data_IF_279197348861
#
_entry.id   IF_279197348861
#
_cell.length_a   1.000
_cell.length_b   1.000
_cell.length_c   1.000
_cell.angle_alpha   90.00
_cell.angle_beta   90.00
_cell.angle_gamma   90.00
#
_symmetry.space_group_name_H-M   'P 1'
#
loop_
_entity.id
_entity.type
_entity.pdbx_description
1 polymer ?
#
# COMPACT_ATOMS: atom_id res chain seq x y z
N UNK A 1 25.84 -31.29 17.63
CA UNK A 1 26.17 -30.36 16.62
C UNK A 1 24.67 -29.62 15.92
N UNK A 2 23.60 -30.19 15.99
CA UNK A 2 22.45 -29.98 15.27
C UNK A 2 21.55 -29.24 16.03
N UNK A 3 21.50 -28.03 17.35
CA UNK A 3 21.05 -27.91 18.01
C UNK A 3 21.05 -26.04 17.67
N UNK A 4 22.08 -25.67 16.43
CA UNK A 4 21.93 -24.34 15.73
C UNK A 4 21.84 -24.59 14.49
N UNK A 5 21.45 -25.06 14.24
CA UNK A 5 20.47 -25.19 12.45
C UNK A 5 19.09 -24.88 12.65
N UNK A 6 18.22 -24.69 13.66
CA UNK A 6 17.07 -24.68 14.15
C UNK A 6 16.38 -23.10 14.22
N UNK A 7 17.48 -21.94 14.47
CA UNK A 7 17.04 -20.71 14.99
C UNK A 7 16.51 -20.08 13.49
N UNK A 8 15.27 -19.19 14.09
CA UNK A 8 14.56 -18.41 13.02
C UNK A 8 14.57 -17.46 13.34
N UNK A 9 15.27 -16.69 14.16
CA UNK A 9 15.75 -15.26 14.80
C UNK A 9 16.49 -15.08 15.47
N UNK A 10 17.51 -14.35 15.53
CA UNK A 10 18.86 -13.73 16.23
C UNK A 10 17.99 -12.50 16.48
N UNK A 11 18.70 -12.73 18.34
CA UNK A 11 18.18 -11.22 18.65
C UNK A 11 19.56 -10.98 19.50
N UNK A 12 19.72 -9.24 19.05
CA UNK A 12 21.06 -8.94 19.89
C UNK A 12 20.64 -7.73 20.83
N UNK A 13 21.44 -7.74 21.68
CA UNK A 13 20.83 -6.49 22.58
C UNK A 13 22.62 -5.85 23.34
N UNK A 14 22.99 -4.74 22.23
CA UNK A 14 24.46 -4.58 22.57
C UNK A 14 24.40 -3.76 24.25
N UNK A 15 25.82 -2.98 24.31
CA UNK A 15 25.51 -2.51 25.33
C UNK A 15 24.69 -0.68 25.43
N UNK A 16 24.19 -0.18 26.32
CA UNK A 16 23.54 1.09 25.58
C UNK A 16 23.96 2.46 25.76
N UNK A 17 26.12 2.17 25.82
CA UNK A 17 26.58 3.37 26.05
C UNK A 17 27.63 3.52 24.34
N UNK A 18 27.07 2.60 23.53
CA UNK A 18 27.62 2.64 21.75
C UNK A 18 26.69 3.33 20.87
N UNK A 19 27.08 3.28 19.92
CA UNK A 19 26.36 3.80 18.62
C UNK A 19 25.69 2.82 18.25
N UNK A 20 24.59 3.23 17.95
CA UNK A 20 23.64 2.06 17.46
C UNK A 20 24.08 1.66 15.51
N UNK A 21 24.57 2.77 15.00
CA UNK A 21 24.87 2.65 13.46
C UNK A 21 26.37 2.29 13.42
N UNK A 22 27.18 2.21 14.56
CA UNK A 22 28.19 1.23 14.31
C UNK A 22 27.83 -0.34 14.47
N UNK A 23 26.80 -0.75 15.64
CA UNK A 23 26.51 -2.24 15.87
C UNK A 23 25.73 -2.49 14.46
N UNK A 24 25.16 -2.20 13.77
CA UNK A 24 24.60 -1.96 12.67
C UNK A 24 25.21 -2.33 11.39
N UNK A 25 25.87 -1.58 10.93
CA UNK A 25 27.33 -1.80 10.12
C UNK A 25 28.03 -3.33 10.64
N UNK A 26 28.64 -3.62 11.49
CA UNK A 26 29.54 -4.96 12.04
C UNK A 26 27.91 -5.76 11.79
N UNK A 27 27.21 -5.75 12.09
CA UNK A 27 25.74 -6.66 11.67
C UNK A 27 25.79 -7.05 10.02
N UNK A 28 25.78 -5.79 9.55
CA UNK A 28 25.45 -6.07 7.88
C UNK A 28 26.79 -6.58 7.03
N UNK A 29 27.95 -6.35 7.87
CA UNK A 29 29.43 -6.99 6.88
C UNK A 29 28.62 -8.49 7.48
N UNK A 30 28.68 -8.39 8.42
CA UNK A 30 28.17 -10.19 8.96
C UNK A 30 27.11 -11.13 7.86
N UNK A 31 26.12 -10.22 7.59
CA UNK A 31 24.90 -10.52 6.69
C UNK A 31 25.59 -10.80 5.30
N UNK A 32 26.71 -9.72 5.17
CA UNK A 32 27.00 -9.84 3.57
C UNK A 32 28.21 -11.20 3.34
N UNK A 33 28.85 -11.61 4.56
CA UNK A 33 29.53 -12.70 4.44
C UNK A 33 28.51 -14.07 4.77
N UNK A 34 27.25 -13.64 4.91
CA UNK A 34 26.42 -14.73 5.69
C UNK A 34 25.28 -14.91 5.54
N UNK A 35 24.90 -15.70 3.82
CA UNK A 35 23.61 -14.94 2.49
C UNK A 35 22.09 -15.63 3.48
N UNK A 36 22.35 -16.55 4.56
CA UNK A 36 21.09 -16.92 4.71
C UNK A 36 21.06 -16.34 6.16
N UNK A 37 21.77 -15.19 6.58
CA UNK A 37 21.22 -14.07 7.60
C UNK A 37 20.41 -12.76 6.80
N UNK A 38 19.75 -11.95 7.49
CA UNK A 38 18.88 -11.40 7.16
C UNK A 38 18.69 -10.32 8.19
N UNK A 39 19.17 -8.98 7.93
CA UNK A 39 18.92 -7.99 9.03
C UNK A 39 17.48 -7.40 8.67
N UNK A 40 16.80 -7.58 10.14
CA UNK A 40 15.53 -7.56 9.82
C UNK A 40 15.01 -6.24 10.26
N UNK A 41 15.58 -6.09 11.28
CA UNK A 41 15.23 -4.58 11.99
C UNK A 41 16.12 -3.86 13.11
N UNK A 42 16.43 -2.92 13.77
CA UNK A 42 16.83 -2.42 14.50
C UNK A 42 16.43 -1.48 15.61
N UNK A 43 15.93 -1.84 16.91
CA UNK A 43 15.51 -1.27 17.73
C UNK A 43 15.90 -0.64 19.00
N UNK A 44 15.88 0.88 19.16
CA UNK A 44 15.30 1.65 20.76
C UNK A 44 14.90 1.95 21.59
N UNK A 45 15.19 0.83 22.53
CA UNK A 45 14.39 1.43 23.96
C UNK A 45 14.44 2.30 24.55
N UNK A 46 14.08 3.41 25.02
CA UNK A 46 13.89 4.58 25.76
C UNK A 46 12.84 4.67 26.56
N UNK A 47 13.43 5.44 28.06
CA UNK A 47 12.56 6.02 28.89
C UNK A 47 11.33 7.34 28.55
N UNK A 48 10.41 7.26 28.28
CA UNK A 48 9.28 8.61 27.88
C UNK A 48 9.50 9.34 28.49
N UNK A 49 10.30 9.46 30.03
CA UNK A 49 9.85 10.07 30.64
C UNK A 49 10.99 11.30 31.21
N UNK A 50 11.99 10.69 30.23
CA UNK A 50 13.41 10.82 30.17
C UNK A 50 14.36 11.52 28.97
N UNK A 51 13.35 11.35 28.02
CA UNK A 51 13.74 11.75 26.44
C UNK A 51 14.44 12.92 26.04
N UNK A 52 14.03 14.45 26.52
CA UNK A 52 14.69 15.57 26.47
C UNK A 52 15.80 15.53 27.75
N UNK A 53 15.82 14.58 28.82
CA UNK A 53 17.19 15.05 29.42
C UNK A 53 18.41 14.16 29.00
N UNK A 54 17.98 13.16 28.00
CA UNK A 54 19.08 12.13 27.73
C UNK A 54 19.34 12.60 26.54
N UNK A 55 18.24 13.51 25.30
CA UNK A 55 19.00 14.44 24.43
C UNK A 55 19.90 15.25 24.70
N UNK A 56 19.69 16.28 26.02
CA UNK A 56 20.71 17.33 26.13
C UNK A 56 21.84 16.69 26.88
N UNK A 57 22.14 15.46 27.77
CA UNK A 57 23.34 15.04 29.05
C UNK A 57 24.03 14.20 27.82
N UNK A 58 23.41 13.31 26.87
CA UNK A 58 23.70 12.07 26.31
C UNK A 58 23.91 12.42 24.84
N UNK A 59 24.03 13.66 24.33
CA UNK A 59 23.38 13.95 22.73
C UNK A 59 23.95 13.37 21.45
N UNK A 60 25.08 12.84 21.92
CA UNK A 60 25.92 12.17 20.88
C UNK A 60 25.73 11.01 20.22
N UNK A 61 25.57 10.12 21.54
CA UNK A 61 25.22 8.50 21.65
C UNK A 61 23.69 8.74 21.53
N UNK A 62 23.25 9.49 22.48
CA UNK A 62 21.68 8.84 22.72
C UNK A 62 21.10 9.84 21.22
N UNK A 63 21.06 10.58 20.34
CA UNK A 63 20.91 11.08 19.42
C UNK A 63 21.02 9.96 18.17
N UNK A 64 22.84 9.63 18.20
CA UNK A 64 22.50 8.33 17.44
C UNK A 64 22.03 7.16 17.04
N UNK A 65 21.60 6.46 18.44
CA UNK A 65 20.31 5.38 19.37
C UNK A 65 18.67 6.02 17.86
N UNK A 66 18.72 7.35 18.69
CA UNK A 66 17.27 7.74 17.47
C UNK A 66 17.53 7.71 16.49
N UNK A 67 18.14 8.63 15.79
CA UNK A 67 18.49 8.53 14.68
C UNK A 67 18.79 7.28 13.51
N UNK A 68 19.87 6.55 13.88
CA UNK A 68 19.94 5.08 13.39
C UNK A 68 18.86 4.02 13.46
N UNK A 69 17.88 3.95 14.44
CA UNK A 69 16.33 3.12 15.16
C UNK A 69 15.55 3.23 13.53
N UNK A 70 14.79 1.93 13.37
CA UNK A 70 14.09 1.39 12.71
C UNK A 70 12.63 1.71 13.26
N UNK A 71 12.71 1.34 14.57
CA UNK A 71 11.86 1.25 15.52
C UNK A 71 12.41 1.93 16.89
N UNK A 72 11.33 2.64 17.40
CA UNK A 72 12.06 3.40 18.63
C UNK A 72 10.65 2.75 20.02
N UNK A 73 11.08 2.33 20.86
CA UNK A 73 9.78 1.48 22.17
C UNK A 73 10.36 2.58 23.15
N UNK A 74 8.90 3.12 23.29
CA UNK A 74 8.61 4.06 24.52
C UNK A 74 8.30 3.12 25.75
N UNK A 75 9.64 2.93 26.69
CA UNK A 75 9.07 2.75 28.09
C UNK A 75 8.35 3.79 28.89
N UNK A 76 7.80 3.14 30.51
CA UNK A 76 7.41 3.83 31.39
C UNK A 76 6.47 4.93 31.15
N UNK A 77 5.68 4.45 29.47
CA UNK A 77 4.69 5.52 29.28
C UNK A 77 3.33 5.74 29.99
N UNK A 78 3.04 4.26 30.95
CA UNK A 78 2.02 4.42 31.85
C UNK A 78 2.04 5.62 32.96
N UNK A 79 3.06 6.32 33.29
CA UNK A 79 3.59 6.91 34.39
C UNK A 79 4.29 8.49 33.91
N UNK A 80 3.26 8.53 32.63
CA UNK A 80 2.99 9.82 31.94
C UNK A 80 1.72 10.42 31.59
N UNK A 81 1.65 11.54 31.96
CA UNK A 81 0.66 12.24 31.28
C UNK A 81 0.20 12.03 29.77
N UNK A 82 -0.64 12.63 29.19
CA UNK A 82 -1.02 12.57 27.89
C UNK A 82 -0.53 13.61 26.89
N UNK A 83 -0.07 14.87 27.64
CA UNK A 83 0.65 15.66 26.87
C UNK A 83 2.27 15.43 27.24
N UNK A 84 2.86 15.00 27.72
CA UNK A 84 4.54 14.74 28.45
C UNK A 84 4.51 13.81 27.21
N UNK A 85 4.00 12.54 27.05
CA UNK A 85 4.19 11.46 25.97
C UNK A 85 4.01 11.81 24.69
N UNK A 86 2.88 12.85 24.38
CA UNK A 86 3.03 13.58 23.16
C UNK A 86 3.91 14.14 22.45
N UNK A 87 4.54 15.14 23.72
CA UNK A 87 5.69 16.09 23.83
C UNK A 87 7.05 15.36 23.63
N UNK A 88 7.04 13.90 24.34
CA UNK A 88 8.22 12.90 23.84
C UNK A 88 8.55 12.54 22.46
N UNK A 89 7.37 11.84 22.15
CA UNK A 89 7.21 11.27 20.67
C UNK A 89 7.53 12.57 19.51
N UNK A 90 6.98 13.77 19.90
CA UNK A 90 7.41 14.97 18.99
C UNK A 90 8.67 14.94 18.65
N UNK A 91 9.63 15.27 20.10
CA UNK A 91 11.20 15.20 20.04
C UNK A 91 11.62 14.07 19.33
N UNK A 92 11.36 12.83 19.55
CA UNK A 92 11.61 11.89 18.68
C UNK A 92 11.41 11.91 17.58
N UNK A 93 10.21 12.33 16.99
CA UNK A 93 9.97 12.43 15.74
C UNK A 93 10.86 13.69 14.62
N UNK A 94 11.20 14.63 15.30
CA UNK A 94 11.72 15.22 14.89
C UNK A 94 13.07 14.91 14.66
N UNK A 95 13.92 13.93 15.45
CA UNK A 95 15.16 13.12 15.36
C UNK A 95 15.26 12.63 14.40
N UNK A 96 14.16 11.59 14.36
CA UNK A 96 13.44 10.02 13.09
C UNK A 96 12.01 10.50 12.84
N UNK A 97 12.30 11.20 11.63
CA UNK A 97 10.86 11.15 10.88
C UNK A 97 10.16 9.86 10.63
N UNK A 98 11.09 8.84 10.25
CA UNK A 98 10.88 7.37 9.50
C UNK A 98 10.42 6.52 10.38
N UNK A 99 10.94 6.45 11.31
CA UNK A 99 10.83 5.52 12.85
C UNK A 99 9.40 5.45 13.15
N UNK A 100 8.74 3.92 13.30
CA UNK A 100 7.85 3.48 14.24
C UNK A 100 7.93 3.77 15.61
N UNK A 101 7.16 4.55 16.68
CA UNK A 101 7.46 4.82 17.84
C UNK A 101 6.25 4.24 18.59
N UNK A 102 6.89 3.42 19.53
CA UNK A 102 5.54 2.45 20.46
C UNK A 102 5.33 3.35 21.66
N UNK A 103 4.13 4.05 21.49
CA UNK A 103 3.92 4.80 22.48
C UNK A 103 2.85 4.30 23.70
N UNK A 104 2.17 2.81 23.23
CA UNK A 104 1.47 2.07 24.11
C UNK A 104 1.98 1.19 25.35
N UNK A 105 1.63 1.53 26.69
CA UNK A 105 2.27 0.85 27.53
C UNK A 105 2.25 -0.39 27.60
N UNK A 106 3.27 -1.32 27.46
CA UNK A 106 3.45 -2.58 26.96
C UNK A 106 2.91 -3.96 27.56
N UNK A 107 1.94 -3.71 28.71
CA UNK A 107 1.16 -4.49 29.56
C UNK A 107 -0.17 -4.18 28.89
N UNK A 108 -0.38 -3.50 28.07
CA UNK A 108 -1.83 -3.17 26.76
C UNK A 108 -1.45 -3.91 25.52
N UNK A 109 -0.42 -4.56 25.70
CA UNK A 109 0.11 -5.01 24.14
C UNK A 109 0.72 -6.39 24.34
N UNK A 110 0.46 -7.04 23.51
CA UNK A 110 0.74 -8.55 22.93
C UNK A 110 2.02 -8.45 21.67
N UNK A 111 2.85 -9.84 22.19
CA UNK A 111 3.93 -10.04 21.40
C UNK A 111 3.93 -9.91 20.08
N UNK A 112 2.90 -9.78 19.45
CA UNK A 112 2.48 -9.85 17.82
C UNK A 112 2.57 -8.42 17.60
N UNK A 113 1.67 -7.94 18.23
CA UNK A 113 1.72 -6.30 18.01
C UNK A 113 2.94 -5.57 18.33
N UNK A 114 4.14 -5.52 18.70
CA UNK A 114 5.19 -5.65 19.01
C UNK A 114 5.81 -5.62 17.64
N UNK A 115 5.87 -7.08 17.45
CA UNK A 115 6.59 -7.62 16.60
C UNK A 115 6.25 -6.78 14.99
N UNK A 116 4.95 -6.37 14.63
CA UNK A 116 4.58 -6.04 13.90
C UNK A 116 5.07 -4.13 13.53
N UNK A 117 5.41 -3.31 14.66
CA UNK A 117 6.00 -2.25 14.95
C UNK A 117 7.29 -2.35 14.39
N UNK A 118 8.37 -3.37 15.00
CA UNK A 118 9.65 -4.02 14.43
C UNK A 118 9.54 -4.19 13.40
N UNK A 119 8.59 -4.72 12.54
CA UNK A 119 9.09 -5.46 11.00
C UNK A 119 8.27 -4.37 10.33
N UNK A 120 8.40 -3.14 11.02
CA UNK A 120 7.31 -2.12 9.95
C UNK A 120 6.41 -2.47 8.89
N UNK A 121 5.20 -3.20 9.71
CA UNK A 121 4.05 -3.66 8.77
C UNK A 121 3.29 -2.07 8.53
N UNK A 122 3.66 -1.44 7.76
CA UNK A 122 2.70 -0.40 7.52
C UNK A 122 1.31 -0.64 7.16
N UNK A 123 0.41 -0.10 8.05
CA UNK A 123 -1.14 -0.26 7.84
C UNK A 123 -1.44 0.33 6.09
N UNK A 124 -0.57 1.96 5.84
CA UNK A 124 -0.97 2.34 4.64
C UNK A 124 -0.47 1.36 3.59
N UNK A 125 0.72 0.60 3.67
CA UNK A 125 0.80 -0.46 2.62
C UNK A 125 -0.18 -1.78 2.51
N UNK A 126 -0.75 -2.04 3.88
CA UNK A 126 -1.52 -3.11 4.21
C UNK A 126 -2.87 -2.96 3.19
N UNK A 127 -3.32 -1.84 3.62
CA UNK A 127 -4.36 -1.68 3.33
C UNK A 127 -4.78 -1.02 1.61
N UNK A 128 -3.26 -0.53 0.87
CA UNK A 128 -3.11 -0.24 -0.54
C UNK A 128 -2.89 -1.42 -0.98
N UNK A 129 -2.01 -2.51 -0.60
CA UNK A 129 -1.94 -3.70 -1.20
C UNK A 129 -3.35 -4.85 -1.54
N UNK A 130 -4.03 -4.77 -0.20
CA UNK A 130 -5.55 -4.87 0.24
C UNK A 130 -6.23 -4.33 -1.31
N UNK A 131 -6.17 -3.11 -1.37
CA UNK A 131 -7.18 -2.51 -2.39
C UNK A 131 -6.35 -2.73 -3.91
N UNK A 132 -5.28 -3.23 -4.35
CA UNK A 132 -4.88 -3.37 -5.75
C UNK A 132 -5.41 -4.91 -6.15
N UNK A 133 -4.94 -6.23 -4.82
CA UNK A 133 -5.65 -7.21 -4.99
C UNK A 133 -7.36 -7.49 -5.26
N UNK A 134 -8.30 -6.40 -4.60
CA UNK A 134 -9.55 -6.13 -4.96
C UNK A 134 -9.86 -5.92 -6.50
N UNK A 135 -8.73 -4.99 -6.92
CA UNK A 135 -9.27 -4.21 -8.39
C UNK A 135 -8.99 -5.25 -9.16
N UNK A 136 -7.37 -6.22 -9.04
CA UNK A 136 -7.11 -7.12 -9.56
C UNK A 136 -8.13 -7.98 -10.18
N UNK A 137 -8.72 -8.48 -8.79
CA UNK A 137 -9.76 -9.71 -8.82
C UNK A 137 -11.12 -9.21 -9.56
N UNK A 138 -11.51 -7.88 -9.26
CA UNK A 138 -12.65 -7.77 -10.15
C UNK A 138 -12.30 -7.27 -12.15
N UNK A 139 -11.03 -6.83 -12.26
CA UNK A 139 -10.63 -7.27 -13.87
C UNK A 139 -10.62 -8.29 -14.18
N UNK A 140 -9.89 -8.98 -13.47
CA UNK A 140 -10.23 -10.55 -14.00
C UNK A 140 -11.22 -11.44 -14.23
N UNK A 141 -12.57 -10.92 -13.46
CA UNK A 141 -13.65 -11.53 -13.18
C UNK A 141 -14.64 -10.26 -14.47
N UNK A 142 -14.33 -9.36 -14.93
CA UNK A 142 -14.54 -8.45 -16.00
C UNK A 142 -14.35 -9.02 -17.08
N UNK A 143 -12.82 -9.65 -17.43
CA UNK A 143 -12.47 -10.01 -18.77
C UNK A 143 -12.55 -11.57 -19.04
N UNK A 144 -13.78 -12.22 -18.24
CA UNK A 144 -14.36 -13.58 -18.21
C UNK A 144 -15.70 -13.26 -18.92
N UNK A 145 -16.34 -11.97 -18.15
CA UNK A 145 -17.55 -11.69 -18.65
C UNK A 145 -17.64 -11.63 -20.54
N UNK A 146 -16.67 -10.95 -20.77
CA UNK A 146 -16.51 -10.97 -22.34
C UNK A 146 -16.10 -11.59 -22.88
N UNK A 147 -15.55 -13.32 -22.46
CA UNK A 147 -15.62 -14.00 -23.69
C UNK A 147 -16.95 -14.81 -23.64
N UNK A 148 -18.32 -15.13 -23.29
CA UNK A 148 -19.11 -15.87 -23.06
C UNK A 148 -20.08 -15.18 -24.24
N UNK A 149 -20.32 -14.23 -24.91
CA UNK A 149 -21.07 -14.14 -25.97
C UNK A 149 -21.09 -14.29 -27.43
N UNK A 150 -20.27 -14.82 -28.06
CA UNK A 150 -19.98 -15.13 -29.24
C UNK A 150 -19.93 -16.15 -29.81
N UNK A 151 -20.77 -17.15 -29.08
CA UNK A 151 -21.09 -18.76 -29.67
C UNK A 151 -22.47 -18.83 -30.23
N UNK A 152 -23.58 -17.45 -30.38
CA UNK A 152 -24.84 -18.29 -31.87
C UNK A 152 -24.73 -17.66 -33.04
N UNK A 153 -24.26 -18.25 -33.88
CA UNK A 153 -24.00 -18.01 -34.85
C UNK A 153 -24.84 -19.15 -35.57
N UNK A 154 -26.32 -18.88 -36.10
CA UNK A 154 -26.72 -19.41 -36.57
C UNK A 154 -26.35 -20.33 -38.23
N UNK A 155 -26.55 -21.57 -38.43
CA UNK A 155 -26.59 -21.90 -39.52
C UNK A 155 -27.73 -21.54 -40.39
N UNK A 156 -27.16 -20.95 -41.30
CA UNK A 156 -27.94 -20.89 -42.47
C UNK A 156 -27.84 -22.23 -43.57
N UNK A 157 -28.13 -23.28 -43.40
CA UNK A 157 -28.16 -23.89 -44.63
C UNK A 157 -28.96 -23.45 -45.99
N UNK A 158 -27.73 -23.10 -46.73
CA UNK A 158 -27.75 -22.73 -48.27
C UNK A 158 -27.16 -23.71 -49.37
N UNK A 159 -28.50 -25.01 -49.42
CA UNK A 159 -28.04 -25.63 -50.37
C UNK A 159 -28.45 -24.90 -51.49
N UNK A 160 -27.52 -25.07 -52.16
CA UNK A 160 -27.49 -24.53 -53.93
C UNK A 160 -27.22 -25.86 -54.53
N UNK A 161 -28.19 -26.72 -55.01
CA UNK A 161 -28.15 -27.62 -56.44
C UNK A 161 -27.29 -26.72 -57.65
N UNK A 162 -26.73 -27.59 -57.93
CA UNK A 162 -25.88 -27.16 -59.48
C UNK A 162 -26.12 -28.47 -60.06
N UNK A 163 -27.04 -28.62 -61.30
CA UNK A 163 -27.33 -28.74 -62.18
C UNK A 163 -26.38 -28.64 -63.22
N UNK A 164 -25.49 -29.72 -63.48
CA UNK A 164 -24.73 -29.86 -65.21
C UNK A 164 -24.88 -30.30 -66.12
N UNK A 165 -25.84 -29.79 -66.82
CA UNK A 165 -26.09 -30.56 -68.38
C UNK A 165 -24.67 -30.49 -69.13
N UNK A 166 -24.24 -30.90 -69.59
CA UNK A 166 -23.30 -31.16 -70.65
C UNK A 166 -23.50 -31.28 -72.16
N UNK A 167 -23.63 -30.17 -72.84
CA UNK A 167 -23.22 -30.30 -74.20
C UNK A 167 -22.31 -28.99 -74.56
N UNK A 168 -21.44 -30.19 -75.97
CA UNK A 168 -20.43 -29.42 -76.62
C UNK A 168 -21.15 -28.86 -77.62
N UNK A 169 -20.04 -27.63 -78.53
CA UNK A 169 -19.28 -27.73 -79.11
C UNK A 169 -19.20 -25.85 -79.61
N UNK A 170 -17.49 -25.84 -79.71
CA UNK A 170 -17.22 -25.25 -80.68
C UNK A 170 -17.22 -23.58 -80.36
N UNK A 171 -15.60 -23.01 -80.82
CA UNK A 171 -15.16 -21.88 -81.48
C UNK A 171 -15.38 -20.76 -80.84
N UNK A 172 -14.31 -20.06 -80.64
CA UNK A 172 -13.65 -18.35 -80.73
C UNK A 172 -13.79 -17.46 -80.30
N UNK A 173 -13.39 -16.37 -79.23
CA UNK A 173 -12.77 -15.11 -79.76
C UNK A 173 -12.32 -14.63 -78.23
N UNK A 174 -11.13 -14.03 -78.62
CA UNK A 174 -10.60 -13.16 -77.48
C UNK A 174 -11.60 -11.65 -77.00
N UNK A 175 -11.63 -12.24 -75.85
CA UNK A 175 -12.09 -10.51 -75.27
C UNK A 175 -11.20 -10.73 -73.88
N UNK A 176 -10.65 -10.00 -73.33
CA UNK A 176 -9.91 -9.72 -72.15
C UNK A 176 -10.69 -8.82 -71.52
N UNK A 177 -11.49 -9.55 -70.27
CA UNK A 177 -12.15 -8.36 -69.14
C UNK A 177 -11.27 -8.29 -67.91
N UNK A 178 -10.79 -7.66 -67.83
CA UNK A 178 -10.22 -7.16 -66.23
C UNK A 178 -11.08 -6.87 -65.36
N UNK A 179 -11.62 -7.89 -64.55
CA UNK A 179 -12.35 -7.54 -63.36
C UNK A 179 -11.31 -7.21 -62.28
N UNK A 180 -10.85 -6.37 -62.01
CA UNK A 180 -10.35 -5.62 -60.44
C UNK A 180 -11.60 -6.40 -59.33
N UNK A 181 -11.04 -7.65 -58.69
CA UNK A 181 -11.96 -7.85 -57.85
C UNK A 181 -10.93 -7.21 -56.19
N UNK A 182 -11.41 -5.96 -55.75
CA UNK A 182 -10.64 -5.80 -54.39
C UNK A 182 -11.21 -6.71 -53.57
N UNK A 183 -10.46 -7.70 -53.47
CA UNK A 183 -10.70 -8.34 -51.83
C UNK A 183 -10.21 -6.82 -50.90
N UNK A 184 -10.60 -6.54 -49.89
CA UNK A 184 -10.51 -5.77 -48.74
C UNK A 184 -9.83 -7.07 -48.18
N UNK A 185 -8.60 -7.36 -47.63
CA UNK A 185 -8.02 -8.33 -46.90
C UNK A 185 -8.03 -7.46 -45.40
N UNK A 186 -8.84 -7.41 -44.57
CA UNK A 186 -8.82 -6.93 -43.66
C UNK A 186 -7.52 -8.32 -42.50
N UNK A 187 -6.79 -7.49 -42.74
CA UNK A 187 -5.40 -8.31 -41.86
C UNK A 187 -5.40 -7.46 -40.68
N UNK A 188 -6.39 -8.40 -39.77
CA UNK A 188 -5.80 -8.12 -38.16
C UNK A 188 -4.94 -8.64 -37.74
N UNK A 189 -4.25 -7.13 -37.86
CA UNK A 189 -2.67 -7.14 -37.10
C UNK A 189 -2.41 -6.93 -35.48
N UNK A 190 -2.25 -8.19 -35.52
CA UNK A 190 -2.15 -8.02 -33.80
C UNK A 190 -0.68 -7.16 -33.44
N UNK A 191 -0.50 -6.28 -33.45
CA UNK A 191 0.18 -5.74 -32.74
C UNK A 191 0.86 -5.98 -31.11
N UNK A 192 2.08 -6.83 -31.21
CA UNK A 192 2.61 -6.65 -29.76
C UNK A 192 3.26 -5.26 -29.77
N UNK A 193 2.94 -4.43 -28.85
CA UNK A 193 3.51 -3.02 -28.85
C UNK A 193 4.47 -3.59 -27.18
N UNK A 194 5.70 -3.83 -27.64
CA UNK A 194 6.95 -3.75 -26.62
C UNK A 194 7.00 -2.06 -26.75
N UNK A 195 6.48 -0.99 -25.56
CA UNK A 195 6.64 -0.01 -25.39
C UNK A 195 6.83 1.05 -26.43
N UNK A 196 6.43 1.12 -27.41
CA UNK A 196 6.53 2.30 -27.81
C UNK A 196 5.76 2.87 -28.01
N UNK A 197 5.36 4.46 -28.00
CA UNK A 197 4.39 5.28 -28.31
C UNK A 197 3.72 5.09 -29.09
N UNK A 198 2.39 5.04 -29.80
CA UNK A 198 1.41 4.92 -30.70
C UNK A 198 0.69 6.35 -31.24
N UNK A 199 1.43 6.60 -31.94
CA UNK A 199 1.04 8.01 -32.84
C UNK A 199 -0.14 8.36 -33.45
N UNK A 200 -1.14 6.95 -33.76
CA UNK A 200 -2.23 7.47 -34.41
C UNK A 200 -3.54 7.39 -33.95
N UNK A 201 -3.96 8.45 -34.11
CA UNK A 201 -4.96 9.19 -33.34
C UNK A 201 -6.45 8.63 -33.58
N UNK A 202 -6.03 7.19 -34.51
CA UNK A 202 -8.21 6.43 -34.30
C UNK A 202 -7.13 5.28 -33.95
N UNK A 203 -6.26 5.12 -33.33
CA UNK A 203 -5.97 3.83 -32.71
C UNK A 203 -7.01 3.50 -31.49
N UNK A 204 -7.30 2.44 -31.33
CA UNK A 204 -8.43 2.25 -29.96
C UNK A 204 -7.37 1.47 -29.11
N UNK A 205 -5.98 1.49 -28.91
CA UNK A 205 -4.85 0.65 -28.07
C UNK A 205 -4.73 1.97 -27.50
N UNK A 206 -5.12 3.17 -27.48
CA UNK A 206 -5.12 4.16 -26.07
C UNK A 206 -6.19 4.08 -24.61
N UNK A 207 -6.43 2.78 -24.61
CA UNK A 207 -7.01 2.26 -23.16
C UNK A 207 -5.77 2.46 -22.54
N UNK A 208 -5.67 3.40 -22.09
CA UNK A 208 -4.67 3.66 -21.17
C UNK A 208 -5.02 2.86 -19.43
N UNK A 209 -5.08 2.03 -19.03
CA UNK A 209 -5.09 0.99 -18.22
C UNK A 209 -3.89 2.05 -17.27
N UNK A 210 -4.87 3.21 -16.47
CA UNK A 210 -4.26 3.83 -15.54
C UNK A 210 -4.21 3.04 -14.33
N UNK A 211 -3.12 2.30 -14.14
CA UNK A 211 -3.07 1.55 -12.80
C UNK A 211 -2.94 2.69 -11.77
N UNK A 212 -3.78 1.60 -10.51
CA UNK A 212 -4.42 2.49 -9.72
C UNK A 212 -3.05 3.52 -8.73
N UNK A 213 -2.09 3.33 -9.30
CA UNK A 213 -0.66 3.86 -8.98
C UNK A 213 -0.60 4.97 -9.26
N UNK A 214 -1.01 5.02 -10.51
CA UNK A 214 -0.73 6.69 -11.49
C UNK A 214 -1.91 7.78 -10.96
N UNK A 215 -2.94 6.66 -10.08
CA UNK A 215 -4.38 8.19 -9.48
C UNK A 215 -4.64 8.37 -8.06
N UNK A 216 -4.49 7.38 -7.45
CA UNK A 216 -4.12 6.99 -6.17
C UNK A 216 -3.18 7.12 -5.50
N UNK A 217 -3.40 8.33 -4.20
CA UNK A 217 -2.17 8.38 -3.61
C UNK A 217 -2.62 7.65 -1.57
N UNK A 218 -1.79 7.27 -0.40
CA UNK A 218 -1.98 7.28 0.09
C UNK A 218 -1.32 7.78 1.56
N UNK A 219 -1.86 8.42 2.61
CA UNK A 219 -1.95 9.17 3.51
C UNK A 219 -1.65 8.79 4.85
N UNK A 220 -0.77 7.81 5.62
CA UNK A 220 -0.62 7.25 6.75
C UNK A 220 0.36 8.08 7.85
N UNK A 221 -0.74 8.01 8.59
CA UNK A 221 0.08 9.05 9.69
C UNK A 221 0.02 8.00 11.45
N UNK A 222 1.42 7.98 12.57
CA UNK A 222 1.19 7.51 13.72
C UNK A 222 1.13 8.37 15.02
N UNK A 223 0.22 8.66 15.59
CA UNK A 223 0.02 9.31 16.78
C UNK A 223 -0.03 8.89 17.98
N UNK A 224 0.34 9.34 19.00
CA UNK A 224 0.17 8.97 20.16
C UNK A 224 -1.27 10.01 20.88
N UNK A 225 -1.53 10.40 19.79
CA UNK A 225 -3.01 11.50 20.48
C UNK A 225 -4.18 10.68 21.09
N UNK A 226 -4.60 11.33 21.77
CA UNK A 226 -6.41 10.33 21.97
C UNK A 226 -7.45 11.19 21.45
N UNK A 227 -8.24 10.34 21.18
CA UNK A 227 -9.63 10.93 20.27
C UNK A 227 -10.90 10.47 21.15
N UNK A 228 -11.84 11.77 21.50
CA UNK A 228 -13.25 10.79 21.43
C UNK A 228 -13.94 10.52 20.70
N UNK A 229 -14.56 9.31 20.31
CA UNK A 229 -15.26 8.85 19.77
C UNK A 229 -16.19 9.84 18.79
N UNK A 230 -16.86 11.09 19.45
CA UNK A 230 -17.54 12.49 19.00
C UNK A 230 -16.82 12.95 18.15
N UNK A 231 -15.73 12.97 18.32
CA UNK A 231 -14.47 13.85 18.02
C UNK A 231 -14.18 13.37 16.37
N UNK A 232 -13.96 11.43 16.53
CA UNK A 232 -13.70 10.88 14.91
C UNK A 232 -14.91 10.96 14.42
N UNK A 233 -15.92 10.70 14.52
CA UNK A 233 -17.40 10.97 13.77
C UNK A 233 -17.73 12.54 13.31
N UNK A 234 -16.70 13.28 13.68
CA UNK A 234 -17.11 14.79 13.18
C UNK A 234 -15.92 14.84 11.81
N UNK A 235 -14.63 14.24 12.33
CA UNK A 235 -13.35 14.10 11.50
C UNK A 235 -14.16 13.47 9.93
N UNK A 236 -14.35 12.11 10.60
CA UNK A 236 -14.77 11.37 9.51
C UNK A 236 -16.02 12.31 7.86
N UNK A 237 -16.84 12.67 8.87
CA UNK A 237 -18.40 13.44 8.23
C UNK A 237 -17.57 14.60 7.21
N UNK A 238 -16.69 14.79 7.70
CA UNK A 238 -15.90 15.74 7.21
C UNK A 238 -15.07 15.67 5.75
N UNK A 239 -14.65 14.47 5.79
CA UNK A 239 -13.79 13.50 4.90
C UNK A 239 -14.82 14.04 3.29
N UNK A 240 -15.68 13.71 3.44
CA UNK A 240 -17.17 13.88 2.47
C UNK A 240 -16.86 15.27 1.70
N UNK A 241 -16.76 16.47 2.67
CA UNK A 241 -16.44 17.74 2.03
C UNK A 241 -15.60 18.33 0.60
N UNK A 242 -14.98 17.56 0.12
CA UNK A 242 -14.09 17.42 -1.30
C UNK A 242 -12.91 18.35 -0.85
N UNK A 243 -12.55 19.02 0.54
CA UNK A 243 -11.42 19.98 1.13
C UNK A 243 -10.67 19.27 0.86
N UNK A 244 -10.10 18.18 1.27
CA UNK A 244 -9.13 17.11 1.50
C UNK A 244 -9.08 16.45 0.27
N UNK A 245 -9.33 16.32 -0.55
CA UNK A 245 -8.85 15.47 -1.97
C UNK A 245 -10.16 15.01 -2.07
N UNK A 246 -9.72 13.81 -3.00
CA UNK A 246 -11.11 12.58 -3.38
C UNK A 246 -10.63 11.64 -2.87
N UNK A 247 -11.32 11.33 -1.21
CA UNK A 247 -11.43 10.08 -0.31
C UNK A 247 -11.87 9.42 -1.20
N UNK A 248 -11.07 7.70 -1.72
CA UNK A 248 -11.69 6.69 -1.35
C UNK A 248 -11.92 6.02 -0.17
N UNK A 249 -11.30 5.70 0.81
CA UNK A 249 -11.12 5.38 2.41
C UNK A 249 -10.43 5.76 3.10
N UNK A 250 -10.60 5.95 4.21
CA UNK A 250 -9.96 5.81 5.60
C UNK A 250 -10.01 4.29 6.29
N UNK A 251 -9.09 4.45 7.24
CA UNK A 251 -8.72 3.20 8.29
C UNK A 251 -8.06 3.71 9.13
N UNK A 252 -8.27 3.45 10.71
CA UNK A 252 -7.57 3.62 11.33
C UNK A 252 -8.16 3.22 12.64
N UNK A 253 -7.41 2.65 13.55
CA UNK A 253 -6.90 2.01 14.89
C UNK A 253 -6.35 3.48 15.97
N UNK A 254 -6.53 4.11 16.33
CA UNK A 254 -6.29 5.19 17.34
C UNK A 254 -6.92 5.04 19.24
N UNK A 255 -5.85 5.70 20.07
CA UNK A 255 -6.27 5.71 21.11
C UNK A 255 -7.81 7.09 21.42
N UNK A 256 -8.29 5.90 22.32
CA UNK A 256 -9.45 6.96 22.81
C UNK A 256 -9.66 6.91 24.38
N UNK A 257 -10.34 8.04 24.31
CA UNK A 257 -10.54 8.48 25.96
C UNK A 257 -11.17 7.26 26.76
N UNK A 258 -12.05 6.31 26.16
CA UNK A 258 -12.54 5.04 27.01
C UNK A 258 -11.85 3.92 26.33
N UNK A 259 -10.59 3.39 25.62
CA UNK A 259 -10.29 2.72 25.23
C UNK A 259 -10.06 2.65 23.78
N UNK A 260 -9.20 1.79 23.14
CA UNK A 260 -8.69 2.00 21.46
C UNK A 260 -9.96 2.15 20.95
N UNK A 261 -10.19 2.74 19.38
CA UNK A 261 -11.20 3.17 18.69
C UNK A 261 -10.73 2.82 17.56
N UNK A 262 -11.37 2.04 16.49
CA UNK A 262 -10.94 1.59 15.09
C UNK A 262 -12.38 2.18 14.40
N UNK A 263 -11.98 3.11 13.20
CA UNK A 263 -12.81 2.88 11.86
C UNK A 263 -12.19 2.67 10.89
N UNK A 264 -13.54 2.82 10.35
CA UNK A 264 -13.52 2.68 8.69
C UNK A 264 -14.08 3.53 8.04
N UNK A 265 -13.73 3.97 6.95
CA UNK A 265 -15.05 5.30 6.19
C UNK A 265 -14.40 5.05 4.97
N UNK A 266 -15.72 5.18 4.03
CA UNK A 266 -15.86 5.35 2.28
C UNK A 266 -16.87 6.19 2.37
N UNK A 267 -16.82 6.81 0.97
CA UNK A 267 -17.43 8.10 0.81
C UNK A 267 -19.25 7.80 1.17
N UNK A 268 -19.61 8.99 2.31
CA UNK A 268 -20.84 9.05 2.49
C UNK A 268 -21.29 7.44 3.42
N UNK A 269 -20.29 7.25 3.69
CA UNK A 269 -20.23 6.30 5.35
C UNK A 269 -19.22 5.49 5.63
N UNK A 270 -19.52 6.18 7.08
CA UNK A 270 -18.11 5.91 8.19
C UNK A 270 -19.34 4.87 9.39
N UNK A 271 -17.95 3.98 9.85
CA UNK A 271 -18.11 3.23 11.08
C UNK A 271 -17.08 3.74 12.30
N UNK A 272 -17.48 4.16 13.49
CA UNK A 272 -16.14 3.92 15.04
C UNK A 272 -16.59 3.14 15.34
N UNK A 273 -16.14 2.00 15.99
CA UNK A 273 -15.91 0.93 16.79
C UNK A 273 -15.08 0.93 18.13
N UNK A 274 -15.70 0.00 19.45
CA UNK A 274 -14.30 -0.76 20.15
C UNK A 274 -13.30 -1.04 19.10
N UNK A 275 -12.14 -1.03 19.48
CA UNK A 275 -10.76 -1.34 18.84
C UNK A 275 -9.99 -2.34 19.90
N UNK A 276 -9.19 -2.64 19.55
CA UNK A 276 -7.71 -3.45 20.37
C UNK A 276 -6.70 -2.32 20.56
N UNK A 277 -5.92 -2.51 21.64
CA UNK A 277 -4.64 -1.84 21.91
C UNK A 277 -3.56 -2.20 20.37
N UNK A 278 -2.85 -0.99 20.12
CA UNK A 278 -1.97 -1.56 19.33
C UNK A 278 -0.69 -0.28 19.68
N UNK A 279 0.59 -0.44 18.98
CA UNK A 279 1.57 -0.37 19.58
C UNK A 279 2.01 1.51 19.75
N UNK A 280 0.82 2.32 19.15
CA UNK A 280 0.69 3.41 18.63
C UNK A 280 -0.95 3.47 17.70
N UNK A 281 -1.15 5.11 18.20
CA UNK A 281 -2.51 5.07 17.35
C UNK A 281 -2.29 5.52 15.69
N UNK A 282 -2.23 4.70 14.52
CA UNK A 282 -2.33 4.60 13.67
C UNK A 282 -3.72 4.76 12.74
N UNK A 283 -3.52 5.76 11.53
CA UNK A 283 -4.46 6.28 10.66
C UNK A 283 -3.64 6.58 9.46
N UNK A 284 -5.03 5.90 8.06
CA UNK A 284 -4.70 5.87 6.57
C UNK A 284 -5.57 6.45 6.13
N UNK A 285 -5.54 7.67 4.70
CA UNK A 285 -6.00 8.07 3.72
C UNK A 285 -5.84 7.63 2.90
N UNK A 286 -6.59 7.17 1.78
CA UNK A 286 -6.10 6.81 0.50
C UNK A 286 -7.05 7.16 -0.33
N UNK A 287 -6.83 8.69 -1.59
CA UNK A 287 -7.51 9.12 -2.36
C UNK A 287 -6.62 9.42 -3.52
N UNK A 288 -7.41 10.77 -4.13
CA UNK A 288 -6.89 11.06 -5.51
C UNK A 288 -6.31 12.80 -4.91
N UNK A 289 -5.25 12.86 -5.36
CA UNK A 289 -5.40 14.64 -4.77
C UNK A 289 -5.43 14.90 -3.15
N UNK A 290 -4.34 14.31 -2.96
CA UNK A 290 -4.84 14.20 -1.02
C UNK A 290 -4.23 15.39 -0.67
N UNK A 291 -4.89 16.58 0.01
CA UNK A 291 -4.16 17.38 0.49
C UNK A 291 -3.82 17.29 2.03
N UNK A 292 -2.38 16.44 2.18
CA UNK A 292 -2.06 16.13 3.24
C UNK A 292 -2.12 16.89 4.31
N UNK A 293 -1.50 18.42 4.22
CA UNK A 293 -1.31 19.30 5.29
C UNK A 293 -2.76 19.66 5.76
N UNK A 294 -3.87 19.75 4.80
CA UNK A 294 -5.45 19.86 5.59
C UNK A 294 -5.75 18.46 6.14
N UNK A 295 -5.24 17.32 6.05
CA UNK A 295 -5.77 16.20 6.51
C UNK A 295 -4.68 16.21 8.24
N UNK A 296 -3.95 16.69 8.39
CA UNK A 296 -3.18 16.63 8.75
C UNK A 296 -3.36 17.55 10.12
N UNK A 297 -4.23 18.62 9.65
CA UNK A 297 -4.91 20.08 10.24
C UNK A 297 -6.56 19.13 10.78
N UNK A 298 -6.64 18.44 9.87
CA UNK A 298 -8.49 17.96 10.51
C UNK A 298 -8.17 16.86 11.88
N UNK A 299 -7.02 16.08 11.42
CA UNK A 299 -7.01 15.26 12.33
C UNK A 299 -5.79 15.69 13.74
N UNK A 300 -5.85 16.88 13.69
CA UNK A 300 -5.05 18.14 14.48
C UNK A 300 -3.26 17.46 15.05
N UNK A 301 -2.53 16.55 14.10
CA UNK A 301 -1.09 16.32 13.69
C UNK A 301 -0.82 17.48 13.39
#
# INVERSE_FOLDING_TARGET
>A
GDVYKRQDRILIEPSGVGKLSDVIVAVERTVDECPELKLNSYVTVTDASKVKVYMKNFGEFYNNQIEAAGTIILSRTQKLSQEKLEAAAAMLREKNPDAAILTTPWDELDGKTILSAIEKVSLSDELLEKMRREHELEEAEHEHEHHHDHDEHDEHDHEHEHHHDHDEDDDHDEHEHHHEHDHDDHEHHHHHHDGEECDDPACECHHHHHHADDVFSSWGKETPKLYSKAALDDILTKLDSGDYGHILRAKGIVNGEGGWLEFDYVPEEHEVRAGHPDYTGRLCVIGAELKEDKLAELFGL
#
